data_IF_256401200899
#
_entry.id   IF_256401200899
#
_cell.length_a   1.000
_cell.length_b   1.000
_cell.length_c   1.000
_cell.angle_alpha   90.00
_cell.angle_beta   90.00
_cell.angle_gamma   90.00
#
_symmetry.space_group_name_H-M   'P 1'
#
loop_
_entity.id
_entity.type
_entity.pdbx_description
1 polymer ?
#
# COMPACT_ATOMS: atom_id res chain seq x y z
N UNK A 1 -18.82 -0.64 11.55
CA UNK A 1 -18.51 -1.93 10.52
C UNK A 1 -17.52 -1.30 9.80
N UNK A 2 -16.40 -2.28 9.83
CA UNK A 2 -15.11 -1.85 8.69
C UNK A 2 -15.40 -2.11 7.32
N UNK A 3 -14.87 -1.25 6.17
CA UNK A 3 -15.25 -1.52 4.78
C UNK A 3 -13.60 -1.35 4.64
N UNK A 4 -13.41 -2.71 3.55
CA UNK A 4 -12.19 -2.94 2.62
C UNK A 4 -12.58 -2.57 1.13
N UNK A 5 -11.91 -1.66 0.61
CA UNK A 5 -11.77 -1.94 -0.69
C UNK A 5 -10.33 -2.54 -1.59
N UNK A 6 -10.34 -3.71 -2.49
CA UNK A 6 -8.93 -4.35 -2.79
C UNK A 6 -8.68 -3.75 -4.29
N UNK A 7 -7.02 -4.08 -4.59
CA UNK A 7 -6.87 -3.24 -5.90
C UNK A 7 -5.87 -4.22 -6.38
N UNK A 8 -6.00 -4.81 -7.43
CA UNK A 8 -5.25 -6.13 -8.00
C UNK A 8 -4.03 -4.86 -8.70
N UNK A 9 -2.88 -5.06 -8.38
CA UNK A 9 -1.77 -4.23 -8.88
C UNK A 9 -1.40 -4.38 -10.62
N UNK A 10 -1.56 -5.20 -10.96
CA UNK A 10 -1.93 -5.02 -12.34
C UNK A 10 -3.15 -4.67 -12.82
N UNK A 11 -4.29 -4.01 -12.54
CA UNK A 11 -5.39 -3.10 -12.87
C UNK A 11 -5.51 -2.03 -12.30
N UNK A 12 -4.04 -1.09 -12.05
CA UNK A 12 -4.27 -0.08 -11.53
C UNK A 12 -2.72 0.52 -12.49
N UNK A 13 -2.81 1.70 -13.37
CA UNK A 13 -1.98 2.99 -13.17
C UNK A 13 -1.07 3.13 -12.30
N UNK A 14 0.35 3.40 -12.42
CA UNK A 14 1.37 4.30 -11.44
C UNK A 14 0.44 5.56 -11.19
N UNK A 15 -0.08 6.51 -11.86
CA UNK A 15 -0.76 7.74 -11.89
C UNK A 15 -2.08 7.43 -10.99
N UNK A 16 -2.82 6.29 -10.69
CA UNK A 16 -4.23 5.90 -9.91
C UNK A 16 -3.75 5.48 -8.57
N UNK A 17 -2.17 4.78 -8.58
CA UNK A 17 -1.73 4.08 -7.52
C UNK A 17 -1.60 5.22 -6.81
N UNK A 18 -0.52 6.53 -6.76
CA UNK A 18 -0.24 7.56 -6.49
C UNK A 18 -1.22 8.06 -5.73
N UNK A 19 -2.63 8.87 -6.60
CA UNK A 19 -3.67 9.40 -6.09
C UNK A 19 -4.41 8.54 -4.94
N UNK A 20 -4.66 7.47 -5.65
CA UNK A 20 -5.67 6.59 -4.54
C UNK A 20 -4.76 6.54 -2.71
N UNK A 21 -3.67 5.51 -2.94
CA UNK A 21 -2.81 5.88 -1.50
C UNK A 21 -2.58 7.33 -1.22
N UNK A 22 -2.53 8.21 -1.63
CA UNK A 22 -2.18 9.37 -1.73
C UNK A 22 -3.37 10.61 -0.61
N UNK A 23 -4.16 10.10 -1.41
CA UNK A 23 -6.00 11.13 -0.85
C UNK A 23 -6.28 9.87 0.01
N UNK A 24 -5.98 8.69 0.38
CA UNK A 24 -6.34 7.78 1.57
C UNK A 24 -5.85 8.45 2.80
N UNK A 25 -4.08 8.07 2.53
CA UNK A 25 -3.18 8.68 3.92
C UNK A 25 -3.63 10.31 4.16
N UNK A 26 -4.72 10.77 3.43
CA UNK A 26 -4.96 12.13 4.14
C UNK A 26 -6.36 12.18 4.53
N UNK A 27 -6.87 10.80 4.79
CA UNK A 27 -8.53 11.16 5.62
C UNK A 27 -7.68 10.47 6.72
N UNK A 28 -8.53 10.78 7.92
CA UNK A 28 -8.52 10.22 9.53
C UNK A 28 -9.49 8.68 9.11
N UNK A 29 -9.32 7.99 9.82
CA UNK A 29 -9.70 6.62 9.81
C UNK A 29 -9.60 5.65 8.74
N UNK A 30 -9.09 6.07 7.62
CA UNK A 30 -8.59 5.43 7.00
C UNK A 30 -7.09 5.06 6.41
N UNK A 31 -6.93 3.79 6.14
CA UNK A 31 -5.68 3.29 6.30
C UNK A 31 -5.20 2.44 4.77
N UNK A 32 -3.72 2.05 4.54
CA UNK A 32 -3.32 1.34 3.35
C UNK A 32 -2.41 0.35 3.86
N UNK A 33 -2.66 -0.71 3.25
CA UNK A 33 -1.92 -2.29 2.95
C UNK A 33 -1.90 -2.61 1.59
N UNK A 34 -0.42 -2.54 1.90
CA UNK A 34 -0.02 -3.06 0.55
C UNK A 34 0.59 -4.30 0.66
N UNK A 35 0.35 -5.69 -0.14
CA UNK A 35 1.05 -6.87 -0.53
C UNK A 35 2.17 -6.42 -1.59
N UNK A 36 3.59 -6.55 -1.80
CA UNK A 36 4.53 -6.31 -2.65
C UNK A 36 5.33 -7.54 -3.08
N UNK A 37 6.03 -7.64 -3.89
CA UNK A 37 7.21 -8.35 -3.60
C UNK A 37 8.68 -7.82 -3.49
N UNK A 38 9.36 -8.06 -2.20
CA UNK A 38 10.56 -7.42 -1.65
C UNK A 38 11.81 -7.44 -2.90
N UNK A 39 11.73 -8.50 -3.73
CA UNK A 39 12.97 -8.50 -4.28
C UNK A 39 12.70 -6.88 -5.57
N UNK A 40 11.55 -6.61 -5.88
CA UNK A 40 11.58 -5.21 -6.62
C UNK A 40 11.60 -4.11 -5.89
N UNK A 41 11.81 -3.95 -4.68
CA UNK A 41 12.36 -2.83 -3.83
C UNK A 41 13.82 -3.00 -3.55
N UNK A 42 14.49 -3.70 -3.48
CA UNK A 42 16.35 -4.22 -3.80
C UNK A 42 16.13 -4.69 -1.98
N UNK A 43 14.89 -5.33 -1.39
CA UNK A 43 15.13 -6.13 -0.27
C UNK A 43 15.49 -7.75 -0.80
N UNK A 44 15.18 -8.21 0.48
CA UNK A 44 15.48 -10.04 0.00
C UNK A 44 14.06 -10.56 -0.70
N UNK A 45 14.69 -12.24 -0.69
CA UNK A 45 12.95 -12.86 -1.70
C UNK A 45 12.04 -13.20 -0.83
N UNK A 46 10.75 -12.91 -1.65
CA UNK A 46 9.57 -13.63 -0.86
C UNK A 46 8.36 -12.41 -1.12
N UNK A 47 6.92 -12.68 -1.37
CA UNK A 47 5.86 -11.34 -0.66
C UNK A 47 6.00 -10.82 0.37
N UNK A 48 5.61 -9.84 1.04
CA UNK A 48 5.27 -9.36 1.91
C UNK A 48 4.15 -8.07 1.91
N UNK A 49 3.67 -8.54 3.14
CA UNK A 49 2.20 -7.12 3.57
C UNK A 49 2.79 -6.45 4.79
N UNK A 50 2.44 -4.87 4.33
CA UNK A 50 2.81 -3.89 5.53
C UNK A 50 1.77 -2.78 5.14
N UNK A 51 1.66 -1.87 6.40
CA UNK A 51 1.14 -0.68 6.31
C UNK A 51 1.80 0.76 5.64
N UNK A 52 1.39 0.76 4.73
CA UNK A 52 1.79 2.65 4.76
C UNK A 52 1.59 3.90 4.98
N UNK A 53 2.19 4.16 5.53
CA UNK A 53 2.13 5.64 6.67
C UNK A 53 1.92 6.48 6.55
N UNK A 54 2.89 7.21 5.16
CA UNK A 54 2.78 8.21 4.48
C UNK A 54 3.18 8.52 3.36
N UNK A 55 2.93 9.82 2.79
CA UNK A 55 3.55 9.56 1.06
C UNK A 55 4.43 11.28 0.96
N UNK A 56 5.48 11.09 0.54
CA UNK A 56 5.81 12.24 0.30
C UNK A 56 6.00 12.77 -1.37
N UNK A 57 5.48 13.82 -1.48
CA UNK A 57 5.09 13.73 -3.00
C UNK A 57 6.14 14.74 -3.28
N UNK A 58 6.90 15.41 -2.78
CA UNK A 58 8.42 16.10 -3.60
C UNK A 58 9.25 14.90 -3.82
N UNK A 59 9.76 14.00 -3.40
CA UNK A 59 10.73 13.31 -3.65
C UNK A 59 9.43 11.45 -4.12
N UNK A 60 8.30 11.68 -4.30
CA UNK A 60 7.32 10.55 -5.09
C UNK A 60 8.04 9.26 -4.02
N UNK A 61 7.88 9.35 -2.76
CA UNK A 61 7.98 7.73 -2.19
C UNK A 61 6.59 7.99 -0.61
N UNK A 62 6.89 6.77 -0.69
CA UNK A 62 5.59 5.95 0.37
C UNK A 62 6.84 5.37 1.43
N UNK A 63 6.29 5.73 2.92
CA UNK A 63 6.65 5.10 3.88
C UNK A 63 6.45 3.96 4.18
N UNK A 64 6.39 2.20 3.95
CA UNK A 64 6.35 1.39 4.66
C UNK A 64 6.74 1.01 5.96
N UNK A 65 5.37 1.23 6.64
CA UNK A 65 6.42 0.49 8.25
C UNK A 65 6.06 -0.58 8.10
N UNK A 66 7.09 -1.27 7.80
CA UNK A 66 7.56 -2.79 7.48
C UNK A 66 7.85 -3.66 9.04
N UNK A 67 6.57 -4.34 9.22
CA UNK A 67 6.78 -5.45 10.47
C UNK A 67 7.59 -6.55 10.75
N UNK A 68 7.96 -6.79 10.21
CA UNK A 68 9.63 -7.74 10.21
C UNK A 68 10.94 -6.59 10.77
N UNK A 69 10.27 -5.97 12.16
CA UNK A 69 11.10 -5.19 12.41
C UNK A 69 12.41 -5.73 12.77
N UNK A 70 12.83 -6.94 13.19
CA UNK A 70 14.27 -7.38 13.01
C UNK A 70 15.08 -7.50 11.99
N UNK A 71 14.49 -7.43 11.11
CA UNK A 71 15.18 -7.23 9.72
C UNK A 71 15.31 -5.94 8.87
N UNK A 72 14.26 -5.17 8.90
CA UNK A 72 14.37 -3.73 8.32
C UNK A 72 13.46 -3.41 8.79
N UNK A 73 14.13 -1.62 9.31
CA UNK A 73 13.37 -0.57 9.95
C UNK A 73 12.02 -0.26 8.75
N UNK A 74 11.51 0.85 9.13
CA UNK A 74 10.55 1.26 8.27
C UNK A 74 10.97 2.08 7.16
N UNK A 75 10.97 1.89 5.91
CA UNK A 75 11.33 2.44 4.95
C UNK A 75 10.97 2.84 3.32
N UNK A 76 11.80 4.43 3.32
CA UNK A 76 10.85 5.16 2.02
C UNK A 76 11.41 4.75 0.44
N UNK A 77 10.15 4.17 0.13
CA UNK A 77 10.01 3.24 -1.33
C UNK A 77 9.87 4.39 -2.15
N UNK A 78 10.33 4.40 -3.47
CA UNK A 78 9.88 5.36 -4.53
C UNK A 78 8.62 4.90 -4.73
N UNK A 79 7.17 5.73 -5.44
CA UNK A 79 5.66 5.14 -6.06
C UNK A 79 5.88 4.03 -6.97
N UNK A 80 6.84 4.70 -8.10
CA UNK A 80 6.74 3.58 -8.88
C UNK A 80 7.56 2.78 -8.91
N UNK A 81 9.03 2.39 -8.11
CA UNK A 81 9.24 0.85 -7.43
C UNK A 81 8.04 0.01 -6.79
N UNK A 82 7.48 0.80 -5.90
CA UNK A 82 6.10 0.13 -4.93
C UNK A 82 4.83 -0.57 -6.03
N UNK A 83 4.80 0.51 -6.97
CA UNK A 83 3.55 -0.38 -8.02
C UNK A 83 4.49 -1.17 -8.90
N UNK A 84 5.48 -1.15 -9.42
CA UNK A 84 5.86 -2.39 -9.97
C UNK A 84 6.03 -3.47 -9.11
N UNK A 85 6.23 -3.17 -7.62
CA UNK A 85 6.40 -4.88 -6.90
C UNK A 85 5.14 -4.97 -6.37
N UNK A 86 3.83 -4.28 -6.82
CA UNK A 86 2.64 -4.81 -6.30
C UNK A 86 2.06 -5.69 -7.36
N UNK A 87 2.42 -4.67 -8.95
CA UNK A 87 1.84 -5.47 -10.21
C UNK A 87 3.11 -7.04 -10.45
N UNK A 88 3.53 -7.37 -9.51
CA UNK A 88 3.72 -8.45 -9.74
C UNK A 88 2.95 -9.94 -9.35
N UNK A 89 3.29 -11.42 -9.89
CA UNK A 89 2.04 -12.28 -9.89
C UNK A 89 2.54 -13.10 -8.97
N UNK A 90 1.27 -13.49 -7.93
CA UNK A 90 1.59 -14.30 -6.82
C UNK A 90 0.89 -15.11 -7.16
N UNK A 91 2.21 -16.57 -7.05
CA UNK A 91 2.20 -17.46 -7.89
C UNK A 91 0.59 -18.16 -6.90
N UNK A 92 0.66 -18.11 -5.19
CA UNK A 92 -0.48 -18.96 -4.76
C UNK A 92 -1.72 -18.42 -5.03
N UNK A 93 -1.51 -17.12 -5.50
CA UNK A 93 -3.38 -16.81 -5.68
C UNK A 93 -3.42 -16.85 -7.68
N UNK A 94 -2.57 -17.05 -8.05
CA UNK A 94 -2.33 -16.90 -9.80
C UNK A 94 -2.71 -15.56 -10.60
N UNK A 95 -2.81 -14.26 -9.63
CA UNK A 95 -3.44 -12.97 -9.49
C UNK A 95 -2.25 -12.10 -9.13
N UNK A 96 -2.15 -11.23 -9.71
CA UNK A 96 -1.20 -9.60 -9.35
C UNK A 96 -1.28 -9.58 -7.43
N UNK A 97 -0.39 -9.14 -6.92
CA UNK A 97 -0.11 -8.57 -5.76
C UNK A 97 -0.91 -6.87 -5.71
N UNK A 98 -1.10 -6.16 -4.97
CA UNK A 98 -2.42 -5.01 -4.62
C UNK A 98 -2.24 -4.40 -3.34
N UNK A 99 -2.79 -3.94 -2.66
CA UNK A 99 -3.31 -3.25 -1.92
C UNK A 99 -4.66 -3.07 -1.43
N UNK A 100 -4.60 -2.83 -0.39
CA UNK A 100 -6.37 -2.52 0.40
C UNK A 100 -6.13 -1.36 0.65
N UNK A 101 -7.65 -0.67 1.01
CA UNK A 101 -8.06 0.30 1.08
C UNK A 101 -8.73 0.13 2.65
N UNK A 102 -8.27 0.30 4.01
CA UNK A 102 -9.39 0.39 4.58
C UNK A 102 -10.16 1.30 5.49
N UNK A 103 -11.09 1.21 5.95
CA UNK A 103 -11.77 2.58 6.74
C UNK A 103 -12.86 1.70 7.66
N UNK A 104 -12.76 2.48 9.25
CA UNK A 104 -13.93 2.33 9.85
C UNK A 104 -15.21 3.33 9.79
N UNK A 105 -16.14 2.27 9.30
CA UNK A 105 -17.49 3.21 9.42
C UNK A 105 -18.02 4.41 10.52
N UNK A 106 -17.67 4.78 10.33
CA UNK A 106 -18.39 5.45 12.00
C UNK A 106 -18.61 7.28 11.19
N UNK A 107 -17.95 7.30 10.03
CA UNK A 107 -18.42 8.78 9.35
C UNK A 107 -19.65 9.29 9.01
N UNK A 108 -21.01 8.35 9.82
CA UNK A 108 -22.38 8.44 10.19
C UNK A 108 -22.76 8.74 10.84
N UNK A 109 -22.05 9.36 12.21
CA UNK A 109 -22.96 9.75 13.05
C UNK A 109 -21.83 10.96 13.90
N UNK A 110 -21.89 12.07 13.25
CA UNK A 110 -21.78 13.28 13.54
C UNK A 110 -22.07 14.65 12.66
N UNK A 111 -23.33 14.29 12.23
CA UNK A 111 -24.04 15.45 12.07
C UNK A 111 -25.58 14.86 12.43
N UNK A 112 -25.70 16.14 13.73
CA UNK A 112 -26.58 16.43 14.72
C UNK A 112 -27.16 17.98 14.92
#
# INVERSE_FOLDING_TARGET
PVTAAVYDGGEVTLAEFRNLLGSNLQESNNFVLVNYLRKTIHQETGGHISPVAAYNKETDRFLILDVSRYKYPPVWVKAEELWQAIATIDSTSGKTRGFVLVSSGSDNMLEK
#
